data_IF_534681661954
#
_entry.id   IF_534681661954
#
_cell.length_a   1.000
_cell.length_b   1.000
_cell.length_c   1.000
_cell.angle_alpha   90.00
_cell.angle_beta   90.00
_cell.angle_gamma   90.00
#
_symmetry.space_group_name_H-M   'P 1'
#
loop_
_entity.id
_entity.type
_entity.pdbx_description
1 polymer ?
#
# COMPACT_ATOMS: atom_id res chain seq x y z
N UNK A 1 5.53 15.11 7.85
CA UNK A 1 4.83 13.89 8.49
C UNK A 1 2.99 13.85 7.88
N UNK A 2 2.77 12.87 7.29
CA UNK A 2 1.89 12.71 6.38
C UNK A 2 0.65 12.41 7.06
N UNK A 3 0.38 11.27 8.19
CA UNK A 3 -0.10 11.39 9.35
C UNK A 3 -1.75 11.79 9.21
N UNK A 4 -1.86 12.88 9.70
CA UNK A 4 -3.18 14.10 9.60
C UNK A 4 -4.34 13.83 8.30
N UNK A 5 -3.26 13.57 6.99
CA UNK A 5 -4.12 13.34 5.95
C UNK A 5 -4.03 12.12 5.46
N UNK A 6 -3.33 11.24 5.48
CA UNK A 6 -3.87 9.89 5.73
C UNK A 6 -4.79 9.16 5.90
N UNK A 7 -5.10 10.15 7.51
CA UNK A 7 -6.05 9.79 8.65
C UNK A 7 -7.58 9.50 7.49
N UNK A 8 -7.99 10.65 6.83
CA UNK A 8 -8.70 11.09 5.46
C UNK A 8 -8.81 10.05 4.83
N UNK A 9 -7.85 9.21 4.33
CA UNK A 9 -8.19 7.72 3.68
C UNK A 9 -8.67 7.06 4.10
N UNK A 10 -8.39 6.91 5.29
CA UNK A 10 -8.03 5.43 5.87
C UNK A 10 -10.00 4.92 5.88
N UNK A 11 -10.15 3.97 5.93
CA UNK A 11 -11.75 3.73 6.27
C UNK A 11 -12.43 3.55 4.73
N UNK A 12 -11.81 4.48 3.89
CA UNK A 12 -12.86 4.58 2.85
C UNK A 12 -12.24 3.33 1.76
N UNK A 13 -13.28 3.47 0.81
CA UNK A 13 -13.17 1.60 0.12
C UNK A 13 -12.40 2.68 -1.60
N UNK A 14 -11.95 2.43 -1.68
CA UNK A 14 -11.31 2.55 -3.48
C UNK A 14 -10.54 1.43 -3.88
N UNK A 15 -10.38 1.64 -5.05
CA UNK A 15 -9.15 0.76 -6.16
C UNK A 15 -7.77 1.46 -5.70
N UNK A 16 -6.90 0.40 -6.01
CA UNK A 16 -5.34 0.47 -5.78
C UNK A 16 -5.05 1.86 -6.53
N UNK A 17 -5.53 2.14 -7.56
CA UNK A 17 -5.62 3.32 -8.82
C UNK A 17 -6.20 4.75 -7.57
N UNK A 18 -6.87 4.43 -7.22
CA UNK A 18 -7.67 5.57 -6.45
C UNK A 18 -6.71 5.93 -5.51
N UNK A 19 -6.43 5.18 -5.02
CA UNK A 19 -5.64 5.11 -3.59
C UNK A 19 -3.91 5.85 -4.12
N UNK A 20 -3.83 5.25 -4.91
CA UNK A 20 -2.10 6.30 -5.43
C UNK A 20 -2.67 7.17 -5.48
N UNK A 21 -3.71 8.09 -6.06
CA UNK A 21 -4.28 9.74 -6.58
C UNK A 21 -3.70 10.10 -5.22
N UNK A 22 -4.86 9.68 -4.48
CA UNK A 22 -5.31 10.00 -3.15
C UNK A 22 -3.72 10.18 -2.01
N UNK A 23 -2.89 9.31 -2.10
CA UNK A 23 -1.53 9.50 -2.05
C UNK A 23 -0.41 10.46 -2.35
N UNK A 24 -0.84 10.62 -3.81
CA UNK A 24 -0.04 11.93 -4.67
C UNK A 24 -0.43 12.83 -3.84
N UNK A 25 -1.64 13.24 -3.64
CA UNK A 25 -2.20 14.20 -3.55
C UNK A 25 -2.23 14.82 -2.17
N UNK A 26 -2.13 13.77 -0.88
CA UNK A 26 -1.87 13.69 0.12
C UNK A 26 -0.41 14.42 0.28
N UNK A 27 0.40 13.85 -0.33
CA UNK A 27 2.08 13.92 -0.33
C UNK A 27 2.79 15.10 -0.88
N UNK A 28 2.09 15.49 -2.00
CA UNK A 28 2.16 16.32 -3.09
C UNK A 28 3.35 15.86 -3.75
N UNK A 29 3.64 14.07 -4.37
CA UNK A 29 5.18 14.07 -4.86
C UNK A 29 3.95 12.27 -5.96
N UNK A 30 4.39 12.68 -6.68
CA UNK A 30 4.44 11.81 -7.52
C UNK A 30 4.80 10.12 -6.82
N UNK A 31 4.15 9.24 -7.69
CA UNK A 31 4.49 7.86 -7.84
C UNK A 31 5.27 7.40 -8.60
N UNK A 32 6.25 6.34 -8.16
CA UNK A 32 6.77 5.69 -9.31
C UNK A 32 6.32 4.74 -10.09
N UNK A 33 5.01 4.13 -9.73
CA UNK A 33 4.02 3.17 -10.01
C UNK A 33 2.67 3.23 -9.47
N UNK A 34 1.95 3.48 -10.00
CA UNK A 34 0.54 3.93 -9.95
C UNK A 34 -0.36 2.09 -9.19
N UNK A 35 0.10 1.42 -9.75
CA UNK A 35 -0.58 0.16 -9.32
C UNK A 35 0.23 -0.81 -8.13
N UNK A 36 1.66 -0.10 -7.40
CA UNK A 36 2.46 -0.55 -6.46
C UNK A 36 2.81 -1.85 -6.61
N UNK A 37 3.49 -2.36 -5.43
CA UNK A 37 3.82 -3.68 -5.15
C UNK A 37 3.04 -4.24 -4.03
N UNK A 38 2.22 -5.70 -4.62
CA UNK A 38 1.13 -6.23 -3.54
C UNK A 38 1.58 -7.37 -2.69
N UNK A 39 1.60 -7.31 -1.76
CA UNK A 39 2.22 -8.29 -1.28
C UNK A 39 0.55 -9.04 -0.11
N UNK A 40 0.39 -10.34 -0.53
CA UNK A 40 -0.46 -10.81 0.59
C UNK A 40 -0.15 -11.36 1.75
N UNK A 41 -1.07 -10.40 3.01
CA UNK A 41 -0.21 -10.55 4.01
C UNK A 41 -1.35 -12.10 4.83
N UNK A 42 -0.49 -13.18 4.99
CA UNK A 42 -0.81 -14.51 5.10
C UNK A 42 -0.72 -14.06 6.97
N UNK A 43 -1.63 -13.90 6.87
CA UNK A 43 -1.93 -13.92 8.69
C UNK A 43 -1.80 -15.80 9.09
N UNK A 44 -1.11 -15.52 10.12
CA UNK A 44 -0.72 -17.00 10.18
C UNK A 44 -1.67 -17.52 11.46
N UNK A 45 -2.67 -16.82 11.90
CA UNK A 45 -4.04 -17.11 12.99
C UNK A 45 -4.51 -17.93 11.93
N UNK A 46 -5.36 -19.25 12.52
CA UNK A 46 -6.83 -19.74 12.34
C UNK A 46 -7.90 -19.00 12.28
N UNK A 47 -8.03 -18.12 11.40
CA UNK A 47 -9.73 -17.60 11.52
C UNK A 47 -10.10 -17.70 10.17
N UNK A 48 -10.54 -18.98 9.88
CA UNK A 48 -11.27 -19.26 9.09
C UNK A 48 -12.72 -19.04 8.93
N UNK A 49 -13.31 -18.01 9.00
CA UNK A 49 -14.60 -17.18 9.73
C UNK A 49 -14.12 -15.71 9.15
N UNK A 50 -13.19 -14.98 8.86
CA UNK A 50 -13.16 -13.62 8.36
C UNK A 50 -13.49 -13.96 7.13
N UNK A 51 -14.78 -13.06 6.71
CA UNK A 51 -15.07 -12.84 5.16
C UNK A 51 -14.37 -11.75 4.40
N UNK A 52 -12.89 -11.37 4.70
CA UNK A 52 -12.01 -10.56 4.03
C UNK A 52 -10.59 -11.31 4.08
N UNK A 53 -9.92 -10.39 3.55
CA UNK A 53 -8.59 -11.23 3.18
C UNK A 53 -7.88 -9.20 3.19
N UNK A 54 -6.47 -9.75 4.18
CA UNK A 54 -5.58 -8.48 3.79
C UNK A 54 -4.56 -8.68 3.20
N UNK A 55 -4.48 -7.43 2.38
CA UNK A 55 -2.98 -7.00 1.34
C UNK A 55 -2.39 -6.06 1.64
N UNK A 56 -0.55 -6.00 1.44
CA UNK A 56 -0.08 -5.12 1.81
C UNK A 56 0.45 -4.38 0.09
N UNK A 57 -0.06 -2.97 0.12
CA UNK A 57 0.24 -2.61 -1.15
C UNK A 57 1.29 -1.69 -0.62
N UNK A 58 2.74 -1.71 -1.48
CA UNK A 58 3.80 -0.95 -0.92
C UNK A 58 4.14 0.46 -2.67
N UNK A 59 3.81 1.68 -2.08
CA UNK A 59 3.96 2.84 -3.34
C UNK A 59 5.29 3.04 -2.97
N UNK A 60 6.03 3.51 -3.81
CA UNK A 60 7.60 4.44 -3.99
C UNK A 60 7.13 5.62 -4.64
N UNK A 61 7.80 6.74 -3.88
CA UNK A 61 7.53 8.28 -3.99
C UNK A 61 8.93 8.20 -5.83
N UNK A 62 8.68 9.39 -6.45
CA UNK A 62 9.69 9.54 -7.26
C UNK A 62 10.21 10.71 -6.63
N UNK A 63 11.44 10.18 -7.04
CA UNK A 63 13.06 11.20 -6.81
C UNK A 63 13.51 11.26 -4.99
N UNK A 64 12.77 9.79 -4.54
CA UNK A 64 13.36 9.78 -3.03
C UNK A 64 13.18 8.06 -3.12
N UNK A 65 13.71 7.61 -2.08
CA UNK A 65 14.00 6.24 -2.13
C UNK A 65 12.59 5.75 -0.67
N UNK A 66 11.77 6.75 -0.80
CA UNK A 66 10.88 6.79 0.82
C UNK A 66 9.37 5.92 0.09
N UNK A 67 8.96 5.06 1.01
CA UNK A 67 8.11 4.14 0.29
C UNK A 67 6.56 4.61 1.66
N UNK A 68 5.24 4.25 0.70
CA UNK A 68 4.25 4.27 0.97
C UNK A 68 3.27 3.17 1.63
N UNK A 69 3.48 2.23 2.68
CA UNK A 69 2.66 1.39 3.10
C UNK A 69 1.19 1.08 3.06
N UNK A 70 0.57 0.25 2.55
CA UNK A 70 -1.24 0.43 3.10
C UNK A 70 -1.74 -0.68 3.44
N UNK A 71 -1.92 -0.83 4.26
CA UNK A 71 -3.29 -2.15 4.29
C UNK A 71 -4.53 -2.17 3.97
N UNK A 72 -4.80 -2.98 3.31
CA UNK A 72 -6.46 -3.07 2.18
C UNK A 72 -6.70 -3.96 2.75
N UNK A 73 -8.06 -4.15 3.52
CA UNK A 73 -9.04 -5.40 3.14
C UNK A 73 -9.96 -5.44 1.83
N UNK A 74 -10.11 -6.84 1.31
CA UNK A 74 -11.65 -7.34 0.36
C UNK A 74 -12.89 -7.42 1.76
N UNK A 75 -13.46 -7.46 1.13
CA UNK A 75 -15.35 -7.84 1.76
C UNK A 75 -15.37 -8.86 1.29
N UNK A 76 -14.63 -10.11 1.04
CA UNK A 76 -15.02 -11.35 0.71
C UNK A 76 -13.57 -11.97 0.51
N UNK A 77 -13.06 -13.85 1.13
CA UNK A 77 -12.44 -14.80 0.84
C UNK A 77 -12.66 -15.36 -0.14
N UNK A 78 -11.73 -15.61 -0.73
CA UNK A 78 -11.64 -16.20 -1.95
C UNK A 78 -10.10 -17.44 -1.30
N UNK A 79 -10.21 -18.44 -2.56
CA UNK A 79 -9.22 -19.78 -2.14
C UNK A 79 -7.81 -19.15 -2.41
N UNK A 80 -7.51 -18.76 -3.16
CA UNK A 80 -6.58 -18.21 -4.20
C UNK A 80 -6.04 -16.79 -4.07
N UNK A 81 -5.34 -16.45 -4.49
CA UNK A 81 -4.20 -15.14 -4.70
C UNK A 81 -5.05 -14.35 -6.19
N UNK A 82 -4.74 -15.81 -7.10
CA UNK A 82 -5.57 -14.95 -8.78
C UNK A 82 -6.77 -14.83 -8.67
N UNK A 83 -7.77 -14.89 -7.85
CA UNK A 83 -8.99 -14.95 -7.75
C UNK A 83 -9.52 -13.57 -6.95
N UNK A 84 -8.68 -12.42 -6.98
CA UNK A 84 -8.66 -11.51 -6.64
C UNK A 84 -8.43 -10.51 -8.24
N UNK A 85 -9.25 -10.02 -7.79
CA UNK A 85 -9.14 -8.70 -9.19
C UNK A 85 -7.99 -7.63 -8.62
N UNK A 86 -7.07 -7.66 -8.49
CA UNK A 86 -6.08 -6.77 -7.89
C UNK A 86 -6.04 -5.15 -8.55
N UNK A 87 -6.15 -5.12 -9.58
CA UNK A 87 -6.42 -4.16 -10.70
C UNK A 87 -7.33 -3.38 -10.79
N UNK A 88 -8.69 -3.70 -10.89
CA UNK A 88 -9.52 -3.10 -10.76
C UNK A 88 -10.91 -3.16 -9.21
N UNK A 89 -10.35 -4.21 -8.27
CA UNK A 89 -11.09 -3.93 -7.41
C UNK A 89 -11.25 -3.58 -6.11
N UNK A 90 -12.05 -2.85 -5.57
CA UNK A 90 -12.82 -1.85 -4.87
C UNK A 90 -12.34 -2.88 -3.37
N UNK A 91 -11.03 -2.14 -2.53
CA UNK A 91 -10.59 -2.51 -0.96
C UNK A 91 -11.07 -1.27 -0.21
N UNK A 92 -11.24 -1.64 1.27
CA UNK A 92 -11.24 -1.23 2.26
C UNK A 92 -9.79 -0.70 2.45
N UNK A 93 -9.69 0.62 2.46
CA UNK A 93 -8.41 1.07 2.92
C UNK A 93 -7.76 1.17 4.53
N UNK A 94 -7.29 0.52 5.14
CA UNK A 94 -6.90 0.17 6.47
C UNK A 94 -6.05 1.10 7.76
N UNK A 95 -4.78 1.00 6.87
CA UNK A 95 -3.75 1.87 7.69
C UNK A 95 -3.11 2.47 6.74
N UNK A 96 -2.46 3.84 6.83
CA UNK A 96 -1.19 4.14 5.60
C UNK A 96 -0.38 4.17 6.67
N UNK A 97 0.76 3.77 6.21
CA UNK A 97 2.04 4.21 6.70
C UNK A 97 3.04 4.69 5.87
N UNK A 98 3.76 6.02 6.26
CA UNK A 98 5.04 6.45 5.53
C UNK A 98 6.71 5.78 5.68
N UNK A 99 7.24 5.21 5.05
CA UNK A 99 8.16 4.35 5.35
C UNK A 99 9.30 5.32 4.89
N UNK A 100 9.79 6.27 5.74
CA UNK A 100 11.41 7.04 5.45
C UNK A 100 12.45 5.93 5.59
N UNK A 101 13.27 5.67 3.97
CA UNK A 101 14.10 4.97 4.29
C UNK A 101 15.54 5.81 3.94
N UNK A 102 16.56 5.58 4.42
CA UNK A 102 18.20 6.25 4.04
C UNK A 102 18.16 5.58 2.61
N UNK A 103 18.82 6.67 2.01
CA UNK A 103 19.65 6.48 0.64
C UNK A 103 20.46 5.48 0.92
N UNK A 104 21.05 4.48 -0.33
CA UNK A 104 22.34 4.05 0.57
C UNK A 104 23.58 5.04 0.37
N UNK A 105 24.54 5.06 1.53
CA UNK A 105 25.69 5.81 1.86
C UNK A 105 26.17 5.18 0.67
N UNK A 106 26.98 5.51 -0.60
CA UNK A 106 27.79 5.51 -1.74
C UNK A 106 29.01 5.34 -0.87
N UNK A 107 29.50 4.79 -0.53
CA UNK A 107 30.48 4.65 -0.02
C UNK A 107 31.75 5.09 -1.22
N UNK A 108 31.94 6.28 -1.47
CA UNK A 108 33.09 6.86 -2.20
C UNK A 108 34.31 6.14 -1.34
N UNK A 109 34.69 4.78 -1.84
CA UNK A 109 36.13 4.06 -1.68
C UNK A 109 35.66 3.67 -2.16
N UNK A 110 36.94 2.78 -3.17
CA UNK A 110 38.32 2.69 -3.29
C UNK A 110 39.25 3.70 -4.99
N UNK A 111 40.10 4.50 -4.59
CA UNK A 111 40.76 5.10 -5.63
C UNK A 111 41.42 4.19 -6.47
#
# INVERSE_FOLDING_TARGET
MYEEKFYLIEGKEMTIKELAKELEAATGTELEDVEGSIDRVVVKKPAPERGFEAFTVTFKLKHTVDLIDAVVTTNNTKKRLAEYDLENGVFTVRLISYVRKEAPIQNESEL
#
